data_IF_314517197670
#
_entry.id   IF_314517197670
#
_cell.length_a   1.000
_cell.length_b   1.000
_cell.length_c   1.000
_cell.angle_alpha   90.00
_cell.angle_beta   90.00
_cell.angle_gamma   90.00
#
_symmetry.space_group_name_H-M   'P 1'
#
loop_
_entity.id
_entity.type
_entity.pdbx_description
1 polymer ?
#
# COMPACT_ATOMS: atom_id res chain seq x y z
N UNK A 1 35.20 29.99 -37.83
CA UNK A 1 35.75 28.72 -37.02
C UNK A 1 35.46 29.99 -35.18
N UNK A 2 34.01 29.89 -34.60
CA UNK A 2 33.59 30.55 -33.95
C UNK A 2 33.15 29.87 -32.79
N UNK A 3 32.93 29.65 -31.37
CA UNK A 3 32.36 28.74 -30.45
C UNK A 3 31.18 28.99 -30.38
N UNK A 4 29.98 27.89 -30.33
CA UNK A 4 29.00 28.78 -29.52
C UNK A 4 29.10 28.76 -28.09
N UNK A 5 28.89 29.76 -27.82
CA UNK A 5 28.32 30.27 -26.52
C UNK A 5 27.27 29.68 -25.61
N UNK A 6 27.94 29.17 -24.46
CA UNK A 6 27.20 28.08 -23.29
C UNK A 6 26.33 29.43 -22.53
N UNK A 7 25.02 29.35 -22.68
CA UNK A 7 24.06 29.94 -22.03
C UNK A 7 23.73 29.55 -20.65
N UNK A 8 24.66 30.36 -19.41
CA UNK A 8 24.38 30.11 -18.14
C UNK A 8 23.11 28.85 -17.68
N UNK A 9 22.97 27.82 -17.36
CA UNK A 9 22.13 26.68 -16.89
C UNK A 9 20.89 28.39 -16.14
N UNK A 10 19.52 28.32 -16.52
CA UNK A 10 18.83 29.04 -15.50
C UNK A 10 18.81 28.31 -13.73
N UNK A 11 19.34 28.43 -12.84
CA UNK A 11 18.75 28.68 -11.53
C UNK A 11 17.48 28.79 -11.26
N UNK A 12 16.71 27.86 -11.34
CA UNK A 12 14.82 27.94 -10.78
C UNK A 12 15.07 28.36 -9.30
N UNK A 13 14.70 29.11 -8.61
CA UNK A 13 14.64 29.28 -7.58
C UNK A 13 13.55 27.89 -6.95
N UNK A 14 14.34 26.95 -5.73
CA UNK A 14 13.57 25.86 -5.20
C UNK A 14 12.66 26.39 -4.11
N UNK A 15 11.35 26.25 -4.86
CA UNK A 15 10.01 26.19 -4.54
C UNK A 15 9.88 25.43 -2.94
N UNK A 16 9.01 26.01 -2.14
CA UNK A 16 9.06 25.53 -0.92
C UNK A 16 8.72 24.65 -0.66
N UNK A 17 9.24 23.80 0.42
CA UNK A 17 9.01 22.57 0.78
C UNK A 17 7.96 21.67 0.76
N UNK A 18 6.89 22.14 0.55
CA UNK A 18 5.19 21.28 -0.03
C UNK A 18 6.25 21.05 -1.52
N UNK A 19 6.80 21.62 -2.23
CA UNK A 19 6.87 21.30 -3.66
C UNK A 19 7.88 20.25 -4.26
N UNK A 20 8.90 20.23 -2.84
CA UNK A 20 9.77 19.01 -2.74
C UNK A 20 9.25 17.59 -2.36
N UNK A 21 8.31 17.77 -1.70
CA UNK A 21 7.63 16.37 -1.33
C UNK A 21 6.61 15.94 -2.19
N UNK A 22 6.12 16.71 -2.71
CA UNK A 22 5.17 16.10 -3.77
C UNK A 22 6.06 15.84 -4.89
N UNK A 23 7.01 16.61 -5.05
CA UNK A 23 7.44 16.13 -6.55
C UNK A 23 8.54 14.63 -5.81
N UNK A 24 9.09 14.60 -4.57
CA UNK A 24 9.91 13.22 -4.42
C UNK A 24 8.79 12.06 -4.13
N UNK A 25 7.41 12.43 -3.70
CA UNK A 25 5.89 11.46 -3.34
C UNK A 25 5.60 11.17 -4.86
N UNK A 26 5.64 11.63 -6.04
CA UNK A 26 4.99 11.94 -7.88
C UNK A 26 6.34 10.44 -8.17
N UNK A 27 7.90 10.53 -7.84
CA UNK A 27 8.34 10.18 -8.52
C UNK A 27 8.72 8.65 -7.08
N UNK A 28 8.49 8.54 -6.41
CA UNK A 28 8.32 7.09 -5.33
C UNK A 28 6.88 6.22 -6.22
N UNK A 29 6.24 7.29 -6.36
CA UNK A 29 4.82 6.39 -6.81
C UNK A 29 5.37 5.61 -7.99
N UNK A 30 5.84 6.10 -8.79
CA UNK A 30 6.84 5.09 -10.26
C UNK A 30 6.93 4.00 -9.48
N UNK A 31 7.73 3.73 -8.49
CA UNK A 31 8.12 2.47 -8.14
C UNK A 31 6.96 1.47 -7.49
N UNK A 32 5.96 1.97 -6.97
CA UNK A 32 4.61 1.51 -6.35
C UNK A 32 4.86 -0.09 -7.32
N UNK A 33 4.79 -0.33 -8.54
CA UNK A 33 4.70 -0.85 -9.40
C UNK A 33 5.56 -2.47 -8.88
N UNK A 34 7.14 -1.89 -8.79
CA UNK A 34 8.62 -2.86 -8.24
C UNK A 34 8.05 -3.63 -6.79
N UNK A 35 7.44 -2.68 -5.65
CA UNK A 35 7.08 -3.01 -4.60
C UNK A 35 5.98 -4.28 -4.63
N UNK A 36 5.01 -4.21 -5.01
CA UNK A 36 3.92 -5.32 -5.76
C UNK A 36 4.21 -6.27 -6.72
N UNK A 37 5.53 -6.26 -7.16
CA UNK A 37 5.60 -7.33 -8.01
C UNK A 37 7.06 -8.35 -7.19
N UNK A 38 7.26 -7.19 -6.27
CA UNK A 38 8.15 -8.16 -4.68
C UNK A 38 7.21 -8.85 -3.60
N UNK A 39 6.33 -8.11 -3.43
CA UNK A 39 4.87 -8.91 -2.87
C UNK A 39 4.41 -9.59 -3.25
N UNK A 40 4.32 -10.31 -4.44
CA UNK A 40 3.73 -11.39 -5.33
C UNK A 40 4.95 -12.22 -5.41
N UNK A 41 6.15 -11.48 -5.55
CA UNK A 41 7.36 -13.36 -5.28
C UNK A 41 7.83 -13.42 -4.10
N UNK A 42 7.70 -13.11 -3.20
CA UNK A 42 7.61 -13.19 -1.77
C UNK A 42 6.45 -13.77 -1.20
N UNK A 43 5.30 -13.69 -1.96
CA UNK A 43 4.08 -14.68 -1.21
C UNK A 43 4.09 -16.15 -1.77
N UNK A 44 4.05 -16.15 -3.42
CA UNK A 44 4.52 -16.88 -4.04
C UNK A 44 5.62 -18.29 -3.45
N UNK A 45 6.67 -17.65 -2.93
CA UNK A 45 7.67 -18.28 -2.38
C UNK A 45 7.21 -18.81 -1.08
N UNK A 46 6.31 -18.22 -0.29
CA UNK A 46 6.11 -18.86 0.85
C UNK A 46 5.17 -19.69 0.61
N UNK A 47 3.86 -19.61 -0.44
CA UNK A 47 3.67 -20.78 -0.46
C UNK A 47 3.95 -22.32 -0.97
N UNK A 48 5.23 -21.66 -1.86
CA UNK A 48 5.84 -22.81 -2.13
C UNK A 48 6.76 -23.65 -0.97
N UNK A 49 7.57 -22.83 0.26
CA UNK A 49 7.47 -23.38 1.27
C UNK A 49 6.90 -24.35 2.20
N UNK A 50 5.41 -24.06 1.88
CA UNK A 50 4.67 -23.93 3.19
C UNK A 50 3.29 -25.57 2.41
N UNK A 51 4.16 -25.35 0.90
CA UNK A 51 2.89 -26.89 0.08
C UNK A 51 3.71 -27.91 -0.03
N UNK A 52 5.50 -28.04 0.85
CA UNK A 52 5.99 -28.63 1.02
C UNK A 52 6.84 -29.58 -0.54
N UNK A 53 6.63 -28.97 -1.59
CA UNK A 53 6.54 -29.44 -3.06
C UNK A 53 7.73 -29.53 -3.68
N UNK A 54 8.65 -29.11 -2.84
CA UNK A 54 9.92 -29.47 -2.91
C UNK A 54 11.07 -29.91 -1.51
N UNK A 55 10.73 -30.84 -1.21
CA UNK A 55 11.83 -31.47 0.21
C UNK A 55 13.22 -31.59 -0.48
N UNK A 56 13.74 -30.94 -1.56
CA UNK A 56 14.82 -31.16 -1.58
C UNK A 56 15.67 -30.30 -0.82
N UNK A 57 16.35 -30.37 0.43
CA UNK A 57 17.30 -29.57 1.78
C UNK A 57 17.80 -28.08 1.01
N UNK A 58 18.53 -28.04 0.07
CA UNK A 58 19.64 -27.38 -0.79
C UNK A 58 18.12 -25.99 -1.46
N UNK A 59 17.38 -26.78 -1.82
CA UNK A 59 16.63 -25.67 -2.68
C UNK A 59 15.80 -24.99 -1.70
N UNK A 60 15.30 -25.59 -0.78
CA UNK A 60 14.43 -25.09 0.35
C UNK A 60 15.30 -23.79 1.52
N UNK A 61 16.57 -23.97 1.34
CA UNK A 61 17.26 -23.21 1.96
C UNK A 61 17.96 -21.51 0.91
N UNK A 62 17.93 -21.83 -0.14
CA UNK A 62 17.86 -21.02 -1.23
C UNK A 62 16.30 -20.16 -1.26
N UNK A 63 15.58 -20.80 -1.18
CA UNK A 63 14.15 -19.97 -1.55
C UNK A 63 14.03 -19.08 -0.25
N UNK A 64 14.63 -19.79 0.66
CA UNK A 64 14.16 -18.85 2.08
C UNK A 64 14.81 -17.84 2.21
N UNK A 65 15.98 -17.67 1.78
CA UNK A 65 17.04 -16.32 1.85
C UNK A 65 16.51 -15.36 0.88
N UNK A 66 16.16 -16.43 -0.51
CA UNK A 66 15.42 -15.15 -1.52
C UNK A 66 14.44 -14.53 -0.69
N UNK A 67 13.29 -14.95 -0.55
CA UNK A 67 12.47 -14.76 0.65
C UNK A 67 12.56 -13.30 1.71
N UNK A 68 13.46 -13.88 2.38
CA UNK A 68 14.13 -12.80 3.26
C UNK A 68 14.49 -11.73 2.54
N UNK A 69 15.54 -11.67 1.31
CA UNK A 69 15.75 -10.89 0.66
C UNK A 69 14.98 -9.87 -0.26
N UNK A 70 13.90 -10.79 -0.58
CA UNK A 70 13.40 -10.11 -1.28
C UNK A 70 12.06 -8.57 0.08
N UNK A 71 12.14 -9.52 1.11
CA UNK A 71 11.57 -8.79 2.43
C UNK A 71 11.96 -7.60 2.47
N UNK A 72 13.22 -7.53 2.14
CA UNK A 72 14.23 -6.34 3.34
C UNK A 72 14.43 -5.56 2.21
N UNK A 73 14.09 -5.60 0.63
CA UNK A 73 14.29 -4.71 -0.54
C UNK A 73 12.55 -3.88 -0.22
N UNK A 74 11.65 -4.77 0.20
CA UNK A 74 10.61 -4.23 -0.17
C UNK A 74 10.53 -2.88 1.13
N UNK A 75 11.16 -3.52 2.51
CA UNK A 75 10.69 -2.05 3.30
C UNK A 75 11.85 -1.40 3.13
N UNK A 76 12.71 -1.37 2.55
CA UNK A 76 13.73 0.15 1.73
C UNK A 76 12.78 0.34 1.23
N UNK A 77 11.98 -0.06 -0.28
CA UNK A 77 11.32 0.76 -0.93
C UNK A 77 9.52 1.66 -0.64
N UNK A 78 9.56 0.92 0.84
CA UNK A 78 7.94 1.57 1.22
C UNK A 78 8.59 2.78 2.43
N UNK A 79 9.67 3.68 2.14
CA UNK A 79 10.20 5.09 2.39
C UNK A 79 9.45 5.79 2.04
N UNK A 80 9.00 5.81 0.70
CA UNK A 80 7.56 6.79 -0.12
C UNK A 80 6.51 6.78 0.40
N UNK A 81 5.97 5.69 1.26
CA UNK A 81 4.93 5.09 1.76
C UNK A 81 4.57 5.90 2.82
N UNK A 82 5.41 6.25 3.57
CA UNK A 82 5.35 7.03 5.21
C UNK A 82 5.38 8.66 4.64
N UNK A 83 5.94 8.95 3.86
CA UNK A 83 6.05 10.02 2.91
C UNK A 83 4.37 10.56 2.36
N UNK A 84 3.94 9.45 1.70
CA UNK A 84 2.67 9.78 0.96
C UNK A 84 1.77 9.67 2.18
N UNK A 85 1.67 8.98 3.16
CA UNK A 85 0.75 9.13 4.42
C UNK A 85 0.60 10.03 4.90
N UNK A 86 2.18 10.44 5.47
CA UNK A 86 2.15 11.50 5.92
C UNK A 86 1.25 12.82 5.52
N UNK A 87 1.92 12.96 4.19
CA UNK A 87 0.78 14.32 3.00
C UNK A 87 -0.40 14.32 3.39
N UNK A 88 -0.90 12.91 3.13
CA UNK A 88 -2.45 12.60 3.16
C UNK A 88 -3.02 13.15 4.42
N UNK A 89 -2.01 12.69 5.33
CA UNK A 89 -2.76 13.31 6.79
C UNK A 89 -2.72 14.58 7.29
N UNK A 90 -1.81 15.33 6.76
CA UNK A 90 -2.10 16.86 6.86
C UNK A 90 -2.77 17.25 6.33
N UNK A 91 -3.48 16.82 5.12
CA UNK A 91 -4.58 16.91 4.22
C UNK A 91 -5.97 16.84 5.01
N UNK A 92 -6.27 15.35 5.73
CA UNK A 92 -7.18 15.23 6.24
C UNK A 92 -7.15 15.80 7.28
N UNK A 93 -6.39 16.53 8.06
CA UNK A 93 -6.27 16.94 9.56
C UNK A 93 -7.29 18.41 9.99
N UNK A 94 -8.13 18.95 8.99
CA UNK A 94 -9.32 19.31 9.21
C UNK A 94 -9.99 19.23 9.89
N UNK A 95 -10.23 17.71 9.58
CA UNK A 95 -11.53 17.30 10.91
C UNK A 95 -12.81 17.86 10.95
N UNK A 96 -13.28 17.77 9.46
CA UNK A 96 -15.14 18.86 9.52
C UNK A 96 -15.70 17.86 9.39
N UNK A 97 -15.36 16.56 8.67
CA UNK A 97 -16.59 15.19 8.80
C UNK A 97 -15.84 14.23 9.31
N UNK A 98 -16.78 13.35 9.52
CA UNK A 98 -16.67 11.94 9.91
C UNK A 98 -15.62 11.21 9.46
N UNK A 99 -15.82 11.32 7.79
CA UNK A 99 -15.23 11.06 6.38
C UNK A 99 -13.76 11.04 7.09
N UNK A 100 -13.18 12.51 7.05
CA UNK A 100 -12.07 13.04 7.72
C UNK A 100 -11.32 12.54 8.47
N UNK A 101 -12.29 12.59 9.83
CA UNK A 101 -11.76 11.85 11.10
C UNK A 101 -11.29 10.28 10.65
N UNK A 102 -11.87 9.33 9.72
CA UNK A 102 -11.70 8.24 9.42
C UNK A 102 -10.62 7.84 8.72
N UNK A 103 -10.68 9.30 7.22
CA UNK A 103 -9.08 9.06 6.99
C UNK A 103 -8.20 9.42 7.39
N UNK A 104 -8.29 10.63 8.70
CA UNK A 104 -6.96 10.40 9.60
C UNK A 104 -6.94 9.76 10.36
N UNK A 105 -7.67 8.24 10.95
CA UNK A 105 -7.21 7.30 11.61
C UNK A 105 -6.32 6.69 10.40
N UNK A 106 -6.66 6.21 9.16
CA UNK A 106 -6.30 5.71 8.06
C UNK A 106 -4.89 5.69 7.50
N UNK A 107 -4.82 7.23 7.14
CA UNK A 107 -3.24 7.79 6.57
C UNK A 107 -2.49 8.04 7.86
N UNK A 108 -3.30 8.22 9.22
CA UNK A 108 -2.14 8.09 10.45
C UNK A 108 -1.59 6.94 11.18
N UNK A 109 -2.67 5.41 10.85
CA UNK A 109 -2.17 4.04 11.44
C UNK A 109 -1.11 4.02 10.11
N UNK A 110 -1.11 3.75 9.13
CA UNK A 110 -0.95 3.76 7.82
C UNK A 110 0.79 4.11 7.88
N UNK A 111 0.99 5.51 8.10
CA UNK A 111 2.30 6.49 8.23
C UNK A 111 3.13 5.98 9.59
N UNK A 112 2.16 6.03 10.80
CA UNK A 112 3.23 5.53 11.70
C UNK A 112 3.81 4.12 11.86
N UNK A 113 3.13 3.08 10.97
CA UNK A 113 3.34 1.95 10.61
C UNK A 113 4.64 1.73 9.42
N UNK A 114 4.66 2.34 8.36
CA UNK A 114 6.07 2.78 7.61
C UNK A 114 6.64 3.49 8.28
N UNK A 115 6.75 4.21 9.14
CA UNK A 115 7.56 4.93 10.18
C UNK A 115 8.23 4.03 10.80
N UNK A 116 7.36 3.24 12.31
CA UNK A 116 8.38 2.24 12.57
C UNK A 116 8.86 1.16 11.92
N UNK A 117 8.26 1.06 10.89
CA UNK A 117 9.01 -0.45 9.83
C UNK A 117 10.04 0.02 9.60
N UNK A 118 10.67 1.09 8.78
CA UNK A 118 11.98 1.63 9.00
C UNK A 118 13.18 1.30 10.15
N UNK A 119 12.51 1.70 11.23
CA UNK A 119 13.98 1.66 12.10
C UNK A 119 14.03 -0.38 12.52
N UNK A 120 12.57 -0.80 12.45
CA UNK A 120 12.81 -2.34 11.99
C UNK A 120 13.50 -2.63 11.00
N UNK A 121 13.81 -2.42 9.99
CA UNK A 121 14.80 -2.81 8.41
C UNK A 121 15.95 -2.34 9.16
N UNK A 122 16.31 -0.89 9.73
CA UNK A 122 17.60 -0.27 9.38
C UNK A 122 18.19 -1.52 10.93
N UNK A 123 17.81 -1.71 11.86
CA UNK A 123 17.61 -3.28 12.82
C UNK A 123 18.21 -4.32 11.85
N UNK A 124 17.76 -4.85 11.22
CA UNK A 124 17.52 -6.42 10.27
C UNK A 124 19.21 -5.89 9.06
N UNK A 125 19.24 -4.45 8.38
CA UNK A 125 20.55 -4.18 8.06
C UNK A 125 21.82 -4.21 9.04
N UNK A 126 21.62 -4.18 10.27
CA UNK A 126 22.60 -4.23 11.10
C UNK A 126 23.36 -2.58 11.40
N UNK A 127 22.47 -1.54 11.33
CA UNK A 127 22.53 -0.29 11.05
C UNK A 127 22.44 0.30 12.60
N UNK A 128 21.34 -0.56 13.30
CA UNK A 128 21.05 -0.42 14.41
C UNK A 128 20.97 -1.70 16.04
N UNK A 129 21.02 -1.37 17.21
CA UNK A 129 20.92 -2.62 18.30
C UNK A 129 19.29 -3.29 17.85
N UNK A 130 19.31 -4.57 17.64
CA UNK A 130 18.23 -5.52 17.62
C UNK A 130 17.23 -5.75 18.64
N UNK A 131 17.90 -5.03 20.29
CA UNK A 131 16.82 -5.39 21.09
C UNK A 131 15.67 -4.83 21.33
N UNK A 132 15.01 -3.73 20.14
CA UNK A 132 13.72 -3.40 19.93
C UNK A 132 13.32 -3.37 18.95
N UNK A 133 13.53 -4.49 18.34
CA UNK A 133 13.09 -4.39 16.44
C UNK A 133 11.55 -5.10 16.65
N UNK A 134 11.82 -6.17 17.78
CA UNK A 134 10.52 -6.90 17.86
C UNK A 134 9.06 -5.67 18.68
N UNK A 135 9.62 -4.69 19.83
CA UNK A 135 8.30 -3.70 20.50
C UNK A 135 7.89 -3.10 19.18
N UNK A 136 8.99 -2.51 18.42
CA UNK A 136 8.77 -1.72 17.18
C UNK A 136 7.75 -2.18 16.37
N UNK A 137 8.20 -4.13 15.57
CA UNK A 137 7.22 -4.70 15.37
C UNK A 137 6.17 -4.06 15.37
N UNK A 138 5.79 -5.28 16.66
CA UNK A 138 4.29 -4.92 17.47
C UNK A 138 3.47 -3.78 17.36
N UNK A 139 4.55 -2.19 18.01
CA UNK A 139 3.31 -1.62 17.68
C UNK A 139 3.25 -1.36 16.29
N UNK A 140 3.81 -1.01 15.05
CA UNK A 140 3.84 -0.86 13.64
C UNK A 140 2.94 -2.38 13.48
N UNK A 141 2.49 -3.35 13.76
CA UNK A 141 1.58 -4.14 13.42
C UNK A 141 0.10 -3.67 13.75
N UNK A 142 0.09 -3.04 15.32
CA UNK A 142 -1.47 -2.45 15.68
C UNK A 142 -1.47 -1.22 15.18
N UNK A 143 -0.45 -0.41 14.88
CA UNK A 143 -0.89 0.41 13.83
C UNK A 143 -1.34 0.06 12.40
N UNK A 144 -0.76 -0.23 11.47
CA UNK A 144 -1.19 -1.01 10.48
C UNK A 144 -2.76 -1.90 10.64
N UNK A 145 -2.98 -2.35 11.74
CA UNK A 145 -4.52 -2.53 12.04
C UNK A 145 -5.62 -2.17 12.51
N UNK A 146 -5.16 -0.79 12.98
CA UNK A 146 -6.33 0.43 13.39
C UNK A 146 -6.14 1.29 12.07
N UNK A 147 -5.12 1.53 11.30
CA UNK A 147 -5.32 1.88 9.92
C UNK A 147 -6.43 1.52 8.90
N UNK A 148 -6.26 0.04 8.97
CA UNK A 148 -7.17 -0.81 8.08
C UNK A 148 -8.47 -0.63 8.21
N UNK A 149 -8.83 -0.33 9.74
CA UNK A 149 -10.29 0.06 9.97
C UNK A 149 -11.09 1.48 9.61
N UNK A 150 -10.04 2.25 9.99
CA UNK A 150 -10.48 2.94 9.42
C UNK A 150 -10.16 3.33 7.67
N UNK A 151 -9.19 2.88 6.52
CA UNK A 151 -9.36 2.70 5.44
C UNK A 151 -10.75 1.71 4.68
N UNK A 152 -11.15 0.98 5.74
CA UNK A 152 -11.92 0.06 5.57
C UNK A 152 -12.90 1.25 5.56
N UNK A 153 -13.61 1.75 6.65
CA UNK A 153 -14.42 2.52 6.17
C UNK A 153 -14.35 3.35 5.37
N UNK A 154 -13.66 4.36 5.70
CA UNK A 154 -13.97 5.26 4.39
C UNK A 154 -14.02 4.91 3.01
N UNK A 155 -13.48 3.30 2.32
CA UNK A 155 -14.30 2.57 1.14
C UNK A 155 -15.32 2.91 1.13
N UNK A 156 -16.26 2.11 2.44
CA UNK A 156 -17.37 1.66 2.49
C UNK A 156 -18.26 3.05 2.21
N UNK A 157 -17.56 4.17 3.08
CA UNK A 157 -18.31 5.32 2.82
C UNK A 157 -18.65 5.88 1.16
N UNK A 158 -17.12 6.21 0.18
CA UNK A 158 -17.42 5.91 -1.16
C UNK A 158 -18.14 5.46 -1.80
N UNK A 159 -18.16 3.85 -0.99
CA UNK A 159 -19.21 2.94 -2.10
C UNK A 159 -20.33 3.81 -2.27
N UNK A 160 -21.02 3.96 -0.79
CA UNK A 160 -22.51 4.32 -0.27
C UNK A 160 -22.25 5.35 -1.66
N UNK A 161 -21.50 6.93 -1.03
CA UNK A 161 -21.64 7.59 -2.49
C UNK A 161 -21.89 7.16 -3.87
N UNK A 162 -20.97 5.88 -4.66
CA UNK A 162 -21.15 5.75 -5.87
C UNK A 162 -22.64 5.18 -6.23
N UNK A 163 -23.29 4.57 -4.59
CA UNK A 163 -24.54 4.23 -4.93
C UNK A 163 -25.84 4.92 -4.87
N UNK A 164 -25.10 6.46 -4.54
CA UNK A 164 -26.27 7.47 -4.62
C UNK A 164 -25.93 8.43 -5.89
N UNK A 165 -24.95 8.36 -6.63
CA UNK A 165 -24.69 9.17 -7.32
C UNK A 165 -25.25 8.24 -8.98
N UNK A 166 -25.54 6.75 -8.94
CA UNK A 166 -25.79 6.01 -9.86
C UNK A 166 -27.46 6.19 -9.92
N UNK A 167 -28.01 6.13 -8.51
CA UNK A 167 -29.28 6.68 -8.57
C UNK A 167 -29.99 8.15 -9.30
N UNK A 168 -29.24 9.12 -9.09
CA UNK A 168 -29.26 10.24 -9.35
C UNK A 168 -29.00 10.16 -10.54
N UNK A 169 -28.21 9.36 -10.97
CA UNK A 169 -27.70 9.70 -12.89
C UNK A 169 -29.13 8.97 -13.56
N UNK A 170 -29.96 8.12 -12.99
CA UNK A 170 -31.00 7.59 -13.19
C UNK A 170 -32.17 8.34 -13.82
N UNK A 171 -31.82 9.41 -13.57
CA UNK A 171 -33.22 10.78 -13.35
C UNK A 171 -32.58 11.54 -14.82
N UNK A 172 -31.20 11.32 -15.76
CA UNK A 172 -30.50 12.42 -16.59
C UNK A 172 -31.13 12.00 -17.39
N UNK A 173 -31.85 12.56 -18.09
CA UNK A 173 -32.19 12.73 -19.58
C UNK A 173 -31.80 12.36 -20.95
N UNK A 174 -30.38 12.64 -21.16
CA UNK A 174 -29.99 12.39 -21.87
C UNK A 174 -28.89 10.73 -21.94
N UNK A 175 -29.43 9.96 -22.69
CA UNK A 175 -29.46 8.78 -22.78
C UNK A 175 -28.08 8.51 -22.88
N UNK A 176 -27.33 9.11 -23.85
CA UNK A 176 -25.54 8.32 -24.13
C UNK A 176 -24.62 9.03 -22.64
N UNK A 177 -25.03 10.43 -22.32
CA UNK A 177 -24.21 10.81 -21.09
C UNK A 177 -24.70 9.89 -20.04
N UNK A 178 -26.03 9.30 -19.60
CA UNK A 178 -26.37 8.14 -18.70
C UNK A 178 -25.71 6.90 -18.95
N UNK A 179 -25.68 6.26 -19.84
CA UNK A 179 -25.01 5.08 -20.36
C UNK A 179 -23.42 5.34 -20.36
N UNK A 180 -22.84 6.66 -20.61
CA UNK A 180 -21.27 6.96 -20.41
C UNK A 180 -20.90 6.58 -18.90
N UNK A 181 -21.31 7.47 -17.81
CA UNK A 181 -21.12 7.85 -16.72
C UNK A 181 -21.61 6.76 -16.03
N UNK A 182 -23.01 5.82 -16.02
CA UNK A 182 -23.13 4.20 -15.45
C UNK A 182 -21.82 3.52 -15.80
N UNK A 183 -21.38 3.44 -16.82
CA UNK A 183 -20.02 2.55 -17.20
C UNK A 183 -19.26 3.16 -16.16
N UNK A 184 -18.54 4.10 -16.18
CA UNK A 184 -17.77 4.53 -15.26
C UNK A 184 -17.68 4.79 -13.98
N UNK A 185 -18.77 4.95 -13.66
CA UNK A 185 -19.29 4.60 -11.73
C UNK A 185 -19.06 3.27 -11.80
N UNK A 186 -19.96 1.98 -12.98
CA UNK A 186 -19.89 0.58 -12.44
C UNK A 186 -18.28 0.04 -12.04
N UNK A 187 -17.69 0.79 -13.45
CA UNK A 187 -15.71 0.40 -12.55
C UNK A 187 -15.14 0.83 -11.86
N UNK A 188 -15.91 2.43 -11.63
CA UNK A 188 -15.28 3.53 -9.83
C UNK A 188 -15.90 1.90 -8.86
N UNK A 189 -16.74 1.50 -8.35
CA UNK A 189 -17.75 0.56 -8.33
C UNK A 189 -17.17 -0.79 -7.47
N UNK A 190 -16.31 -1.57 -9.06
CA UNK A 190 -15.84 -2.64 -8.74
C UNK A 190 -14.48 -2.75 -8.35
N UNK A 191 -13.72 -1.18 -8.40
CA UNK A 191 -12.46 -0.96 -8.50
C UNK A 191 -12.58 -0.99 -6.76
N UNK A 192 -13.14 -0.14 -6.09
CA UNK A 192 -13.65 -0.14 -4.66
C UNK A 192 -13.97 -1.24 -4.33
N UNK A 193 -14.69 -2.31 -4.73
CA UNK A 193 -15.00 -3.34 -4.11
C UNK A 193 -14.00 -4.19 -4.10
N UNK A 194 -12.72 -4.45 -5.07
CA UNK A 194 -11.60 -5.00 -5.15
C UNK A 194 -10.79 -4.79 -3.88
N UNK A 195 -10.70 -3.11 -3.49
CA UNK A 195 -9.73 -2.67 -2.89
C UNK A 195 -10.67 -2.92 -1.14
N UNK A 196 -11.52 -2.95 -1.06
CA UNK A 196 -12.12 -3.52 0.29
C UNK A 196 -11.54 -4.74 0.31
N UNK A 197 -12.02 -5.42 -0.58
CA UNK A 197 -11.21 -6.96 -0.41
C UNK A 197 -9.70 -6.89 -0.36
N UNK A 198 -8.52 -5.95 -0.89
CA UNK A 198 -7.42 -6.15 -0.32
C UNK A 198 -7.17 -5.58 0.95
N UNK A 199 -8.15 -4.56 1.63
CA UNK A 199 -7.92 -4.34 3.00
C UNK A 199 -8.44 -5.32 3.88
N UNK A 200 -9.33 -5.88 3.90
CA UNK A 200 -9.65 -7.21 4.60
C UNK A 200 -8.71 -8.27 4.46
N UNK A 201 -7.93 -8.91 3.55
CA UNK A 201 -7.19 -9.64 3.43
C UNK A 201 -5.63 -8.87 4.06
N UNK A 202 -5.05 -8.07 3.80
CA UNK A 202 -4.45 -6.98 4.80
C UNK A 202 -4.25 -6.56 6.04
N UNK A 203 -5.48 -6.61 6.18
CA UNK A 203 -5.94 -6.61 7.27
C UNK A 203 -6.02 -7.91 8.59
N UNK A 204 -6.61 -8.97 7.55
CA UNK A 204 -6.04 -10.34 8.43
C UNK A 204 -4.46 -10.65 8.58
N UNK A 205 -4.18 -10.13 7.75
CA UNK A 205 -2.48 -10.22 8.14
C UNK A 205 -1.91 -8.90 9.09
N UNK A 206 -2.43 -8.38 9.01
CA UNK A 206 -1.97 -6.89 10.14
C UNK A 206 -2.45 -7.67 11.99
N UNK A 207 -3.53 -8.74 11.66
CA UNK A 207 -4.00 -9.11 12.68
C UNK A 207 -3.35 -10.05 13.40
N UNK A 208 -2.88 -11.08 12.21
CA UNK A 208 -1.97 -12.25 12.93
C UNK A 208 -1.04 -12.17 13.39
N UNK A 209 -0.26 -10.42 12.67
CA UNK A 209 1.06 -10.21 13.29
C UNK A 209 0.96 -9.47 14.73
N UNK A 210 0.18 -9.19 15.45
CA UNK A 210 -0.91 -8.24 16.33
C UNK A 210 -1.03 -9.54 17.32
N UNK A 211 -1.04 -10.54 17.04
CA UNK A 211 -1.04 -12.12 17.88
C UNK A 211 -0.14 -12.92 18.16
N UNK A 212 1.32 -12.30 17.45
CA UNK A 212 2.30 -12.63 17.59
C UNK A 212 2.24 -14.59 16.25
N UNK A 213 1.48 -14.81 15.50
CA UNK A 213 0.91 -15.81 14.58
C UNK A 213 0.69 -16.72 15.63
N UNK A 214 -0.28 -16.28 16.58
CA UNK A 214 -0.73 -17.50 17.05
C UNK A 214 -2.26 -17.75 17.06
N UNK A 215 -2.36 -18.78 16.46
CA UNK A 215 -4.04 -18.89 16.94
C UNK A 215 -4.32 -19.79 15.49
N UNK A 216 -5.43 -20.29 14.82
CA UNK A 216 -5.91 -21.48 13.75
C UNK A 216 -6.18 -20.33 12.15
N UNK A 217 -6.14 -19.25 12.67
CA UNK A 217 -6.28 -18.52 11.68
C UNK A 217 -5.27 -17.60 10.98
N UNK A 218 -3.68 -18.26 11.67
CA UNK A 218 -2.68 -17.72 11.51
C UNK A 218 -1.75 -18.78 10.90
N UNK A 219 -2.58 -20.03 10.20
CA UNK A 219 -1.66 -20.75 9.54
C UNK A 219 -0.39 -20.39 8.38
N UNK A 220 0.33 -20.39 7.87
CA UNK A 220 1.44 -20.26 6.67
C UNK A 220 0.79 -19.68 5.61
N UNK A 221 0.08 -20.83 5.33
CA UNK A 221 -0.92 -20.93 3.58
C UNK A 221 -1.58 -20.28 3.76
N UNK A 222 -2.67 -19.84 4.86
CA UNK A 222 -3.91 -18.77 4.69
C UNK A 222 -3.34 -17.45 4.47
N UNK A 223 -2.76 -17.24 6.15
CA UNK A 223 -1.56 -15.34 5.30
C UNK A 223 -1.09 -15.82 3.85
N UNK A 224 -0.10 -16.64 3.32
CA UNK A 224 0.44 -16.28 2.22
C UNK A 224 -0.20 -16.29 1.18
N UNK A 225 -1.83 -17.14 1.24
CA UNK A 225 -2.69 -16.93 -0.29
C UNK A 225 -3.16 -15.20 0.67
N UNK A 226 -3.36 -15.24 1.38
CA UNK A 226 -4.35 -13.57 1.99
C UNK A 226 -2.90 -12.96 1.12
N UNK A 227 -1.85 -12.82 1.68
CA UNK A 227 -0.76 -11.52 0.66
C UNK A 227 -1.05 -11.93 -0.30
N UNK A 228 -0.98 -12.66 -1.27
CA UNK A 228 -0.87 -13.29 -2.70
C UNK A 228 -2.23 -12.36 -3.11
N UNK A 229 -3.15 -12.47 -2.44
CA UNK A 229 -4.46 -12.36 -3.28
C UNK A 229 -4.46 -10.53 -2.85
N UNK A 230 -4.18 -10.33 -1.89
CA UNK A 230 -3.89 -8.45 -1.78
C UNK A 230 -2.92 -7.90 -2.91
N UNK A 231 -1.93 -8.93 -3.02
CA UNK A 231 -0.70 -8.38 -3.98
C UNK A 231 -1.34 -8.39 -5.35
N UNK A 232 -2.15 -9.56 -6.13
CA UNK A 232 -2.36 -9.48 -7.33
C UNK A 232 -3.82 -8.35 -7.55
N UNK A 233 -4.74 -8.29 -6.59
CA UNK A 233 -5.58 -7.30 -6.85
C UNK A 233 -5.06 -5.78 -6.78
N UNK A 234 -3.77 -5.63 -6.12
CA UNK A 234 -2.67 -4.06 -6.18
C UNK A 234 -2.18 -4.32 -7.33
N UNK A 235 -1.79 -4.95 -7.98
CA UNK A 235 -1.00 -5.37 -9.30
C UNK A 235 -2.24 -4.57 -10.21
N UNK A 236 -3.40 -5.49 -10.41
CA UNK A 236 -4.56 -5.34 -11.14
C UNK A 236 -5.05 -4.36 -11.59
N UNK A 237 -4.98 -3.53 -10.01
CA UNK A 237 -5.31 -1.63 -9.98
C UNK A 237 -4.43 -0.88 -10.27
N UNK A 238 -2.77 -1.36 -10.09
CA UNK A 238 -1.96 -0.35 -11.14
C UNK A 238 -2.20 -1.03 -12.25
N UNK A 239 -2.33 -1.58 -13.07
CA UNK A 239 -2.66 -1.82 -14.34
C UNK A 239 -3.05 -1.13 -15.19
N UNK A 240 -4.44 -1.58 -14.35
CA UNK A 240 -5.93 -0.86 -14.94
C UNK A 240 -5.24 0.42 -14.80
N UNK A 241 -5.08 1.19 -14.18
CA UNK A 241 -4.84 2.60 -13.69
C UNK A 241 -3.43 3.16 -15.05
N UNK A 242 -2.70 2.27 -15.47
CA UNK A 242 -1.95 2.67 -15.91
C UNK A 242 -2.55 2.83 -17.97
N UNK A 243 -3.58 2.18 -18.50
CA UNK A 243 -4.24 1.90 -19.48
C UNK A 243 -5.12 3.05 -19.56
N UNK A 244 -5.48 3.70 -18.41
CA UNK A 244 -6.49 4.76 -18.51
C UNK A 244 -5.75 6.25 -19.23
#
# INVERSE_FOLDING_TARGET
>A
MAAPEQTPAQYVPIGGDREISDRIEAYLAKRDGVDKLLKISRYASKIIIASSLFESQPLNSKLKSFESSVGVTRKALRLGKFLQSFNALKKSSELKSKRDFMASIASGGEGLYYFVEQFVWLSKAGLIDGKHSSRFSKIGAWCEFVGYVGSISVKWMDLSEIGEEKERLRSESDENVRELKMMELEEKEMMKRLSIVQDWADWLMAFADVRDGKGPLTSPLLLSSAGLLSALISAHKIWVSCKA
#
